data_IF_637533784716
#
_entry.id   IF_637533784716
#
_cell.length_a   1.000
_cell.length_b   1.000
_cell.length_c   1.000
_cell.angle_alpha   90.00
_cell.angle_beta   90.00
_cell.angle_gamma   90.00
#
_symmetry.space_group_name_H-M   'P 1'
#
loop_
_entity.id
_entity.type
_entity.pdbx_description
1 polymer ?
#
# COMPACT_ATOMS: atom_id res chain seq x y z
N UNK A 1 0.92 13.44 3.24
CA UNK A 1 0.50 12.32 2.21
C UNK A 1 1.67 11.25 2.33
N UNK A 2 0.94 10.17 2.65
CA UNK A 2 2.02 9.21 2.45
C UNK A 2 2.12 8.69 1.15
N UNK A 3 3.27 8.25 0.81
CA UNK A 3 3.66 7.76 -0.96
C UNK A 3 4.26 6.64 -1.05
N UNK A 4 2.98 5.85 -2.33
CA UNK A 4 3.06 4.62 -2.24
C UNK A 4 4.53 3.58 -2.12
N UNK A 5 5.06 4.68 -3.65
CA UNK A 5 6.51 4.10 -4.26
C UNK A 5 7.47 4.08 -3.00
N UNK A 6 7.31 5.48 -1.94
CA UNK A 6 8.14 5.48 -0.93
C UNK A 6 8.05 4.54 -0.20
N UNK A 7 6.99 3.71 0.63
CA UNK A 7 6.29 2.74 1.22
C UNK A 7 6.65 2.01 0.56
N UNK A 8 7.00 1.44 -0.45
CA UNK A 8 6.74 -0.25 -1.22
C UNK A 8 8.46 -0.02 -1.34
N UNK A 9 9.11 1.16 -1.74
CA UNK A 9 10.79 1.09 -1.51
C UNK A 9 11.78 0.52 -0.30
N UNK A 10 10.60 1.02 0.99
CA UNK A 10 11.45 1.00 1.76
C UNK A 10 10.98 -0.38 3.30
N UNK A 11 9.61 -0.70 3.27
CA UNK A 11 8.85 -1.87 3.45
C UNK A 11 8.64 -2.87 2.94
N UNK A 12 9.66 -3.05 1.65
CA UNK A 12 8.76 -4.52 1.12
C UNK A 12 10.12 -4.79 0.03
N UNK A 13 10.92 -3.86 -0.68
CA UNK A 13 11.48 -3.94 -1.78
C UNK A 13 12.97 -3.96 -1.21
N UNK A 14 13.67 -4.89 -0.36
CA UNK A 14 15.19 -5.30 -0.38
C UNK A 14 15.77 -5.24 -1.36
N UNK A 15 17.45 -4.50 -0.89
CA UNK A 15 18.10 -4.56 -1.46
C UNK A 15 18.83 -6.20 -2.19
N UNK A 16 18.56 -5.92 -3.34
CA UNK A 16 19.35 -7.36 -4.18
C UNK A 16 18.20 -8.99 -4.17
N UNK A 17 16.89 -8.56 -3.82
CA UNK A 17 15.95 -9.41 -3.68
C UNK A 17 15.22 -9.79 -5.11
N UNK A 18 15.82 -8.92 -6.27
CA UNK A 18 14.81 -9.67 -7.68
C UNK A 18 15.95 -10.14 -8.27
N UNK A 19 16.15 -11.52 -8.19
CA UNK A 19 16.74 -11.57 -9.50
C UNK A 19 16.00 -12.14 -11.07
N UNK A 20 14.91 -12.12 -11.26
CA UNK A 20 13.82 -11.83 -12.22
C UNK A 20 13.06 -10.89 -12.14
N UNK A 21 12.60 -10.04 -13.56
CA UNK A 21 11.55 -9.06 -13.26
C UNK A 21 9.91 -9.69 -13.15
N UNK A 22 9.71 -11.01 -12.68
CA UNK A 22 8.83 -11.58 -12.51
C UNK A 22 8.56 -11.79 -11.16
N UNK A 23 9.22 -11.98 -10.37
CA UNK A 23 9.65 -11.51 -8.87
C UNK A 23 9.71 -10.35 -8.79
N UNK A 24 9.85 -9.47 -9.14
CA UNK A 24 9.33 -8.17 -9.09
C UNK A 24 8.21 -7.54 -9.22
N UNK A 25 7.45 -7.61 -10.16
CA UNK A 25 6.15 -7.93 -11.07
C UNK A 25 4.86 -8.14 -9.66
N UNK A 26 5.72 -9.57 -8.92
CA UNK A 26 4.43 -10.14 -8.11
C UNK A 26 4.86 -9.70 -7.05
N UNK A 27 5.66 -8.76 -6.41
CA UNK A 27 6.06 -8.67 -4.98
C UNK A 27 5.05 -6.92 -5.23
N UNK A 28 5.62 -6.58 -6.42
CA UNK A 28 4.39 -4.88 -6.74
C UNK A 28 2.66 -5.49 -6.73
N UNK A 29 2.66 -6.78 -6.91
CA UNK A 29 1.23 -6.94 -7.14
C UNK A 29 0.41 -6.83 -5.72
N UNK A 30 1.91 -7.92 -4.84
CA UNK A 30 1.12 -8.07 -3.22
C UNK A 30 1.09 -7.17 -2.50
N UNK A 31 2.31 -6.26 -2.91
CA UNK A 31 2.54 -5.00 -2.31
C UNK A 31 1.13 -3.69 -2.17
N UNK A 32 0.67 -3.71 -3.30
CA UNK A 32 -0.35 -3.18 -3.70
C UNK A 32 -1.86 -3.43 -3.41
N UNK A 33 -1.87 -4.83 -3.30
CA UNK A 33 -2.95 -5.71 -1.91
C UNK A 33 -3.16 -5.34 -0.76
N UNK A 34 -1.61 -5.30 0.23
CA UNK A 34 -1.15 -5.02 1.28
C UNK A 34 -1.67 -3.41 1.97
N UNK A 35 -0.85 -2.41 0.95
CA UNK A 35 -1.03 -0.99 0.61
C UNK A 35 -2.76 -0.44 1.00
N UNK A 36 -3.22 -1.14 0.03
CA UNK A 36 -4.66 -0.51 0.16
C UNK A 36 -5.65 -0.89 0.99
N UNK A 37 -5.45 -2.37 1.42
CA UNK A 37 -6.28 -3.05 2.46
C UNK A 37 -6.23 -3.41 3.86
N UNK A 38 -4.48 -2.69 4.39
CA UNK A 38 -3.59 -3.97 5.27
C UNK A 38 -2.87 -2.82 5.89
N UNK A 39 -1.98 -2.06 4.94
CA UNK A 39 -1.37 -1.31 5.60
C UNK A 39 -1.86 0.16 6.27
N UNK A 40 -1.66 0.65 7.63
CA UNK A 40 -2.32 1.60 8.36
C UNK A 40 -1.86 2.80 7.71
N UNK A 41 -2.25 4.14 7.58
CA UNK A 41 -1.55 5.56 7.04
C UNK A 41 -2.08 5.94 8.17
N UNK A 42 -0.94 7.26 8.54
CA UNK A 42 -1.14 8.25 9.94
C UNK A 42 -1.97 9.21 8.72
N UNK A 43 -2.59 9.85 8.33
CA UNK A 43 -2.70 10.51 7.64
C UNK A 43 -4.55 9.81 7.84
N UNK A 44 -5.00 8.94 7.49
CA UNK A 44 -5.76 7.75 7.21
C UNK A 44 -6.85 7.51 9.14
N UNK A 45 -5.97 8.14 9.78
CA UNK A 45 -5.99 7.82 11.41
C UNK A 45 -5.98 6.39 11.42
N UNK A 46 -4.52 5.83 11.23
CA UNK A 46 -4.52 4.38 10.86
C UNK A 46 -5.35 3.42 10.41
N UNK A 47 -5.87 3.75 8.85
CA UNK A 47 -6.86 3.25 8.42
C UNK A 47 -6.18 3.06 7.39
N UNK A 48 -6.68 1.84 6.55
CA UNK A 48 -6.10 1.52 5.10
C UNK A 48 -6.80 2.62 4.43
N UNK A 49 -6.09 2.88 2.97
CA UNK A 49 -6.78 3.52 1.31
C UNK A 49 -8.55 3.22 1.45
N UNK A 50 -8.54 2.08 1.57
CA UNK A 50 -10.50 1.42 1.13
C UNK A 50 -10.86 1.98 1.58
N UNK A 51 -10.45 1.64 3.13
CA UNK A 51 -11.79 1.89 4.49
C UNK A 51 -11.99 3.36 4.59
N UNK A 52 -10.90 4.18 4.93
CA UNK A 52 -11.24 5.58 4.74
C UNK A 52 -12.18 6.40 3.36
N UNK A 53 -12.05 5.99 2.48
CA UNK A 53 -12.92 6.01 1.29
C UNK A 53 -13.96 5.76 1.21
N UNK A 54 -14.23 4.52 1.70
CA UNK A 54 -15.83 4.30 2.38
C UNK A 54 -16.44 5.17 3.33
N UNK A 55 -15.38 5.34 4.48
CA UNK A 55 -15.86 6.04 5.68
C UNK A 55 -16.53 7.43 5.21
N UNK A 56 -15.74 7.87 4.00
CA UNK A 56 -16.00 9.25 3.35
C UNK A 56 -17.12 9.12 2.27
N UNK A 57 -17.40 8.61 2.04
CA UNK A 57 -18.93 8.01 1.55
C UNK A 57 -20.15 7.97 2.17
N UNK A 58 -19.99 7.39 3.39
CA UNK A 58 -20.98 6.74 4.32
C UNK A 58 -21.31 8.55 4.89
N UNK A 59 -20.09 9.51 4.97
CA UNK A 59 -20.12 10.70 5.31
C UNK A 59 -21.10 11.58 5.05
N UNK A 60 -21.10 11.45 3.22
CA UNK A 60 -21.71 12.18 2.33
C UNK A 60 -23.00 11.79 2.04
N UNK A 61 -23.49 10.65 2.49
CA UNK A 61 -24.83 10.43 2.00
C UNK A 61 -25.67 10.65 3.17
#
# INVERSE_FOLDING_TARGET
MERWFRSFKYEWMQEGDYITLGQAMDDVRVYVMYYNFVRPHRYNQGLPPVLTKTTYRELLN
#
